data_IF_206767781637
#
_entry.id   IF_206767781637
#
_cell.length_a   1.000
_cell.length_b   1.000
_cell.length_c   1.000
_cell.angle_alpha   90.00
_cell.angle_beta   90.00
_cell.angle_gamma   90.00
#
_symmetry.space_group_name_H-M   'P 1'
#
loop_
_entity.id
_entity.type
_entity.pdbx_description
1 polymer ?
#
# COMPACT_ATOMS: atom_id res chain seq x y z
N UNK A 1 16.77 -31.03 -4.96
CA UNK A 1 16.28 -29.98 -3.73
C UNK A 1 16.41 -28.54 -4.03
N UNK A 2 15.05 -28.31 -4.48
CA UNK A 2 14.87 -27.06 -4.91
C UNK A 2 14.46 -26.14 -3.92
N UNK A 3 15.37 -25.75 -3.49
CA UNK A 3 15.06 -24.54 -2.13
C UNK A 3 13.53 -24.31 -2.20
N UNK A 4 12.47 -24.18 -1.12
CA UNK A 4 10.89 -24.16 -1.07
C UNK A 4 11.07 -22.72 -1.53
N UNK A 5 11.23 -21.83 -2.77
CA UNK A 5 10.56 -20.48 -2.89
C UNK A 5 10.09 -19.79 -2.27
N UNK A 6 11.06 -18.80 -1.32
CA UNK A 6 10.30 -18.42 -0.21
C UNK A 6 8.75 -17.54 -0.48
N UNK A 7 8.05 -17.95 -0.21
CA UNK A 7 6.29 -17.50 -0.47
C UNK A 7 7.04 -15.96 0.12
N UNK A 8 7.21 -15.17 -0.99
CA UNK A 8 7.62 -13.72 -0.31
C UNK A 8 6.21 -12.95 0.51
N UNK A 9 6.19 -12.84 1.26
CA UNK A 9 4.54 -12.65 2.50
C UNK A 9 4.82 -11.31 1.26
N UNK A 10 3.76 -11.03 0.78
CA UNK A 10 3.05 -9.99 0.13
C UNK A 10 3.62 -8.53 0.85
N UNK A 11 3.92 -7.43 0.22
CA UNK A 11 4.58 -6.38 1.37
C UNK A 11 3.58 -5.05 1.28
N UNK A 12 3.51 -4.49 2.42
CA UNK A 12 3.12 -3.49 2.45
C UNK A 12 4.29 -1.95 2.41
N UNK A 13 4.05 -1.60 1.53
CA UNK A 13 5.58 -0.17 1.57
C UNK A 13 4.53 0.78 1.98
N UNK A 14 5.05 1.53 2.46
CA UNK A 14 4.30 3.20 3.27
C UNK A 14 5.97 4.19 3.17
N UNK A 15 5.82 5.15 2.31
CA UNK A 15 6.62 6.40 1.97
C UNK A 15 5.95 7.36 2.22
N UNK A 16 6.37 8.66 1.85
CA UNK A 16 6.06 9.99 1.78
C UNK A 16 5.69 10.90 2.91
N UNK A 17 5.62 12.20 3.12
CA UNK A 17 5.13 12.99 4.37
C UNK A 17 3.52 13.15 4.67
N UNK A 18 3.09 13.33 6.32
CA UNK A 18 4.18 13.48 6.93
C UNK A 18 4.57 12.41 8.01
N UNK A 19 5.96 12.11 7.76
CA UNK A 19 6.42 10.89 9.16
C UNK A 19 5.62 10.55 10.18
N UNK A 20 5.51 11.30 11.02
CA UNK A 20 4.60 10.64 12.33
C UNK A 20 3.28 9.63 11.68
N UNK A 21 2.62 10.42 10.92
CA UNK A 21 1.21 9.50 10.39
C UNK A 21 1.59 7.90 9.74
N UNK A 22 2.57 8.56 8.72
CA UNK A 22 3.51 7.19 8.29
C UNK A 22 3.86 5.96 9.62
N UNK A 23 4.52 6.55 10.09
CA UNK A 23 4.90 5.71 11.55
C UNK A 23 3.96 4.78 12.70
N UNK A 24 2.72 5.64 12.25
CA UNK A 24 1.14 5.52 13.27
C UNK A 24 1.13 4.47 12.47
N UNK A 25 1.00 4.22 11.00
CA UNK A 25 -0.10 3.52 10.27
C UNK A 25 1.09 2.58 10.33
N UNK A 26 2.20 2.77 10.14
CA UNK A 26 3.02 1.14 9.86
C UNK A 26 3.26 0.04 11.09
N UNK A 27 2.79 1.10 12.55
CA UNK A 27 2.72 0.29 13.82
C UNK A 27 1.52 -0.44 13.82
N UNK A 28 0.06 -0.07 13.28
CA UNK A 28 -1.15 -0.40 13.43
C UNK A 28 -0.92 -1.45 12.39
N UNK A 29 -0.59 -1.52 11.19
CA UNK A 29 -0.71 -2.43 10.11
C UNK A 29 0.25 -3.44 10.73
N UNK A 30 1.16 -3.52 11.30
CA UNK A 30 2.30 -4.57 11.73
C UNK A 30 1.40 -5.46 13.09
N UNK A 31 0.26 -4.52 13.99
CA UNK A 31 -0.05 -5.55 14.64
C UNK A 31 -1.14 -6.30 14.24
N UNK A 32 -2.29 -5.55 13.06
CA UNK A 32 -3.08 -6.08 12.17
C UNK A 32 -2.62 -6.98 11.32
N UNK A 33 -1.64 -7.17 10.21
CA UNK A 33 -1.77 -7.97 9.53
C UNK A 33 -0.06 -9.14 9.85
N UNK A 34 -0.30 -9.54 10.72
CA UNK A 34 1.23 -10.56 11.34
C UNK A 34 1.58 -11.41 9.86
N UNK A 35 1.36 -11.59 9.29
CA UNK A 35 2.06 -12.28 7.91
C UNK A 35 2.31 -11.85 6.47
N UNK A 36 1.98 -9.87 6.90
CA UNK A 36 2.35 -9.25 5.69
C UNK A 36 4.02 -8.93 6.13
N UNK A 37 4.87 -8.47 5.23
CA UNK A 37 5.49 -7.56 5.59
C UNK A 37 5.06 -6.16 5.31
N UNK A 38 5.54 -5.27 6.26
CA UNK A 38 5.64 -3.96 6.46
C UNK A 38 6.98 -3.08 6.67
N UNK A 39 6.66 -2.29 5.42
CA UNK A 39 8.28 -1.74 5.18
C UNK A 39 7.91 -0.30 5.21
N UNK A 40 8.73 0.62 5.70
CA UNK A 40 8.57 1.93 5.67
C UNK A 40 9.64 2.56 4.81
N UNK A 41 9.67 3.74 4.46
CA UNK A 41 10.63 3.99 3.39
C UNK A 41 11.00 5.62 4.05
N UNK A 42 12.24 6.08 4.66
CA UNK A 42 12.27 7.19 5.05
C UNK A 42 11.94 8.01 4.13
N UNK A 43 11.20 9.58 4.33
CA UNK A 43 10.80 10.39 3.58
C UNK A 43 11.32 11.04 2.03
N UNK A 44 10.97 10.10 1.34
CA UNK A 44 11.27 9.84 -0.08
C UNK A 44 9.98 9.46 -0.86
N UNK A 45 9.66 9.99 -2.09
CA UNK A 45 8.61 10.06 -3.11
C UNK A 45 8.42 8.70 -3.60
N UNK A 46 7.47 8.23 -4.09
CA UNK A 46 7.44 6.84 -4.87
C UNK A 46 8.76 7.00 -5.97
N UNK A 47 8.50 8.16 -6.61
CA UNK A 47 9.20 7.98 -8.13
C UNK A 47 11.21 7.91 -7.39
N UNK A 48 10.99 8.18 -6.49
CA UNK A 48 12.27 8.27 -6.17
C UNK A 48 12.72 7.08 -5.41
N UNK A 49 12.14 5.65 -5.34
CA UNK A 49 11.84 4.62 -4.51
C UNK A 49 12.37 3.18 -5.50
N UNK A 50 13.52 2.55 -4.99
CA UNK A 50 13.16 1.27 -5.50
C UNK A 50 12.15 0.49 -5.44
N UNK A 51 11.07 0.33 -5.85
CA UNK A 51 9.87 -0.42 -5.23
C UNK A 51 10.39 -2.37 -5.60
N UNK A 52 10.19 -2.87 -4.23
CA UNK A 52 10.79 -4.15 -4.23
C UNK A 52 9.99 -4.69 -4.96
N UNK A 53 10.80 -5.99 -6.17
CA UNK A 53 9.43 -6.87 -6.29
C UNK A 53 8.37 -7.60 -5.31
N UNK A 54 7.09 -8.12 -5.56
CA UNK A 54 6.07 -8.50 -4.81
C UNK A 54 5.52 -7.86 -3.87
N UNK A 55 5.38 -6.35 -4.03
CA UNK A 55 4.38 -5.24 -3.45
C UNK A 55 2.84 -5.55 -3.72
N UNK A 56 2.52 -5.61 -2.64
CA UNK A 56 0.61 -5.87 -2.59
C UNK A 56 0.28 -4.63 -2.50
N UNK A 57 0.67 -3.58 -1.57
CA UNK A 57 0.11 -2.22 -1.36
C UNK A 57 1.43 -1.46 -1.08
N UNK A 58 1.18 -0.35 -2.17
CA UNK A 58 1.70 0.87 -2.08
C UNK A 58 1.03 2.42 -1.14
N UNK A 59 1.16 2.19 -0.24
CA UNK A 59 0.65 3.28 0.38
C UNK A 59 1.51 4.85 0.87
N UNK A 60 1.09 5.81 -0.32
CA UNK A 60 2.16 7.32 -0.34
C UNK A 60 1.09 8.27 0.20
N UNK A 61 1.97 9.07 1.27
CA UNK A 61 1.34 10.06 1.95
C UNK A 61 2.20 11.38 1.06
N UNK A 62 0.65 11.97 0.33
CA UNK A 62 1.25 13.05 -0.55
C UNK A 62 1.20 14.39 0.40
N UNK A 63 2.30 15.57 -0.15
CA UNK A 63 2.15 16.65 0.46
C UNK A 63 0.97 17.40 -0.44
N UNK A 64 0.38 18.01 0.00
CA UNK A 64 -1.05 18.51 -0.30
C UNK A 64 -1.12 19.50 -1.56
N UNK A 65 0.73 19.92 -1.99
CA UNK A 65 0.39 20.79 -3.29
C UNK A 65 0.61 19.50 -4.48
N UNK A 66 0.60 18.79 -4.17
CA UNK A 66 0.71 17.45 -5.42
C UNK A 66 -0.50 16.84 -6.07
N UNK A 67 -1.27 16.86 -7.12
CA UNK A 67 -1.89 16.22 -7.76
C UNK A 67 -1.90 15.05 -8.02
N UNK A 68 -3.01 13.97 -7.59
CA UNK A 68 -3.11 12.61 -7.55
C UNK A 68 -2.96 11.89 -8.83
N UNK A 69 -3.71 12.19 -9.36
CA UNK A 69 -3.54 12.02 -11.22
C UNK A 69 -1.85 12.29 -11.53
N UNK A 70 -1.30 13.06 -11.42
CA UNK A 70 0.21 13.41 -11.50
C UNK A 70 1.04 12.51 -10.50
N UNK A 71 0.64 11.86 -9.64
CA UNK A 71 1.44 11.00 -8.92
C UNK A 71 0.83 9.67 -8.79
N UNK A 72 0.21 9.22 -9.78
CA UNK A 72 -0.25 8.10 -10.32
C UNK A 72 0.70 8.25 -11.74
N UNK A 73 1.28 8.55 -12.66
CA UNK A 73 2.02 8.10 -13.80
C UNK A 73 3.27 8.42 -13.36
N UNK A 74 4.13 8.59 -12.52
CA UNK A 74 5.67 8.85 -11.73
C UNK A 74 5.57 7.36 -11.52
N UNK A 75 4.72 6.55 -10.79
CA UNK A 75 5.15 5.04 -10.12
C UNK A 75 5.52 4.27 -11.45
N UNK A 76 6.53 3.54 -11.39
CA UNK A 76 7.19 2.90 -12.08
C UNK A 76 7.99 1.96 -12.07
N UNK A 77 8.25 0.76 -11.50
CA UNK A 77 6.94 -0.31 -12.23
C UNK A 77 5.67 -0.06 -11.14
N UNK A 78 4.36 -0.29 -11.55
CA UNK A 78 3.09 -0.06 -11.17
C UNK A 78 2.88 -0.75 -10.00
N UNK A 79 2.58 -0.31 -8.43
CA UNK A 79 2.36 -1.13 -7.63
C UNK A 79 1.12 -2.14 -8.21
N UNK A 80 0.43 -3.08 -7.57
CA UNK A 80 -0.68 -4.00 -7.71
C UNK A 80 -1.84 -3.05 -6.89
N UNK A 81 -1.58 -2.43 -5.67
CA UNK A 81 -2.72 -1.60 -5.25
C UNK A 81 -1.73 -0.42 -4.52
N UNK A 82 -2.72 0.52 -4.97
CA UNK A 82 -1.94 2.26 -4.46
C UNK A 82 -2.85 2.94 -3.95
N UNK A 83 -2.59 2.93 -2.68
CA UNK A 83 -3.52 4.48 -1.62
C UNK A 83 -2.64 5.67 -1.47
N UNK A 84 -3.09 6.32 -2.10
CA UNK A 84 -2.82 7.63 -1.79
C UNK A 84 -3.44 8.21 -1.09
N UNK A 85 -2.85 8.64 0.21
CA UNK A 85 -3.14 9.93 1.26
C UNK A 85 -2.71 11.25 1.41
N UNK A 86 -3.53 12.62 0.95
CA UNK A 86 -3.18 13.61 1.09
C UNK A 86 -3.36 14.41 2.61
N UNK A 87 -2.46 15.06 3.14
CA UNK A 87 -2.52 15.64 4.69
C UNK A 87 -3.89 16.51 5.04
N UNK A 88 -5.03 16.73 4.23
CA UNK A 88 -6.03 16.96 4.25
C UNK A 88 -7.01 15.87 4.60
N UNK A 89 -6.78 15.34 4.70
CA UNK A 89 -7.43 13.38 4.72
C UNK A 89 -8.38 13.14 3.17
N UNK A 90 -7.98 13.99 2.38
CA UNK A 90 -8.03 13.37 1.14
C UNK A 90 -7.75 12.24 0.47
N UNK A 91 -8.25 11.21 0.07
CA UNK A 91 -7.33 9.53 -0.37
C UNK A 91 -7.80 9.43 -1.78
N UNK A 92 -7.18 8.26 -2.37
CA UNK A 92 -6.98 8.19 -3.82
C UNK A 92 -6.86 6.32 -3.54
N UNK A 93 -7.89 6.03 -4.12
CA UNK A 93 -7.11 3.89 -3.84
C UNK A 93 -7.45 3.23 -5.11
N UNK A 94 -6.20 2.91 -5.47
CA UNK A 94 -6.92 2.08 -7.25
C UNK A 94 -6.07 0.79 -6.43
N UNK A 95 -6.99 -0.21 -7.15
CA UNK A 95 -6.89 -1.55 -7.50
C UNK A 95 -6.16 -2.37 -8.28
N UNK A 96 -5.47 -3.74 -8.05
CA UNK A 96 -5.01 -4.21 -9.41
C UNK A 96 -6.06 -4.66 -10.19
N UNK A 97 -7.47 -4.74 -10.24
CA UNK A 97 -8.54 -5.04 -11.75
C UNK A 97 -8.73 -3.17 -11.55
N UNK A 98 -7.81 -2.48 -11.84
CA UNK A 98 -8.29 -1.08 -12.26
C UNK A 98 -9.84 -0.13 -11.47
N UNK A 99 -10.47 -0.84 -10.24
CA UNK A 99 -11.67 0.12 -9.55
C UNK A 99 -10.69 0.75 -8.87
N UNK A 100 -11.25 2.42 -8.87
CA UNK A 100 -10.54 3.51 -8.12
C UNK A 100 -11.64 3.64 -6.97
N UNK A 101 -11.76 4.53 -6.34
CA UNK A 101 -12.70 5.73 -4.98
C UNK A 101 -11.56 6.84 -4.79
N UNK A 102 -12.37 7.48 -4.68
CA UNK A 102 -12.23 8.76 -4.19
C UNK A 102 -12.91 8.74 -2.91
N UNK A 103 -11.87 8.98 -1.48
CA UNK A 103 -12.30 9.61 -0.31
C UNK A 103 -11.97 11.21 -0.23
N UNK A 104 -13.22 12.02 0.48
CA UNK A 104 -12.66 13.27 1.00
C UNK A 104 -12.21 13.31 2.70
N UNK A 105 -12.68 12.46 3.56
CA UNK A 105 -12.29 11.89 4.76
C UNK A 105 -11.78 10.72 5.26
N UNK A 106 -10.29 9.95 5.18
CA UNK A 106 -9.97 9.13 5.15
C UNK A 106 -9.11 8.36 6.75
N UNK A 107 -10.59 8.34 7.68
CA UNK A 107 -9.99 7.41 8.55
C UNK A 107 -8.71 6.10 8.66
N UNK A 108 -8.40 6.03 9.92
CA UNK A 108 -7.51 4.89 10.25
C UNK A 108 -8.49 3.46 9.88
N UNK A 109 -9.51 3.49 10.27
CA UNK A 109 -10.46 2.32 10.08
C UNK A 109 -10.56 1.42 8.93
N UNK A 110 -11.09 3.11 8.22
CA UNK A 110 -11.22 2.78 6.48
C UNK A 110 -9.81 2.57 5.83
N UNK A 111 -8.64 2.83 6.12
CA UNK A 111 -7.60 2.59 5.61
C UNK A 111 -7.38 0.97 5.83
N UNK A 112 -7.58 0.71 7.07
CA UNK A 112 -7.14 -1.18 7.46
C UNK A 112 -8.54 -1.61 6.75
N UNK A 113 -9.94 -1.30 6.31
CA UNK A 113 -10.84 -2.13 5.27
C UNK A 113 -10.48 -2.47 4.29
N UNK A 114 -9.98 -1.22 3.49
CA UNK A 114 -9.26 -1.33 2.38
C UNK A 114 -8.09 -2.29 1.86
N UNK A 115 -7.48 -2.32 2.89
CA UNK A 115 -5.77 -3.22 2.98
C UNK A 115 -6.79 -4.45 3.13
N UNK A 116 -7.85 -5.04 3.83
CA UNK A 116 -8.21 -6.04 4.04
C UNK A 116 -9.60 -7.04 2.93
N UNK A 117 -9.86 -6.19 2.49
CA UNK A 117 -10.77 -6.61 1.17
C UNK A 117 -10.23 -6.59 0.05
N UNK A 118 -8.85 -6.38 -0.19
CA UNK A 118 -8.26 -6.60 -1.14
C UNK A 118 -6.23 -8.20 -0.56
N UNK A 119 -6.37 -7.77 0.99
CA UNK A 119 -5.90 -9.15 1.37
C UNK A 119 -6.42 -10.38 1.54
N UNK A 120 -7.74 -10.50 1.74
CA UNK A 120 -8.58 -11.41 2.02
C UNK A 120 -9.36 -12.03 0.76
N UNK A 121 -8.64 -12.06 -0.47
CA UNK A 121 -8.55 -12.62 -1.59
C UNK A 121 -7.87 -14.09 -1.51
N UNK A 122 -9.11 -15.50 -1.13
CA UNK A 122 -8.23 -16.45 -0.99
C UNK A 122 -7.25 -16.88 -2.11
N UNK A 123 -6.02 -17.06 -2.31
CA UNK A 123 -5.05 -17.43 -2.89
C UNK A 123 -6.04 -18.91 -3.62
N UNK A 124 -5.80 -18.82 -4.66
CA UNK A 124 -6.38 -20.29 -5.53
C UNK A 124 -5.38 -21.32 -5.22
N UNK A 125 -5.40 -21.78 -4.50
CA UNK A 125 -4.25 -22.58 -3.88
C UNK A 125 -4.46 -23.47 -2.88
N UNK A 126 -5.68 -24.42 -2.55
CA UNK A 126 -6.08 -25.06 -1.79
C UNK A 126 -8.02 -25.92 -1.58
N UNK A 127 -8.26 -26.27 -2.63
CA UNK A 127 -8.99 -27.22 -3.61
C UNK A 127 -8.39 -28.21 -3.94
N UNK A 128 -8.14 -29.08 -2.98
CA UNK A 128 -7.20 -30.33 -3.34
C UNK A 128 -9.01 -31.10 -3.86
N UNK A 129 -8.68 -31.34 -5.10
CA UNK A 129 -9.65 -32.44 -5.52
C UNK A 129 -8.89 -33.85 -6.23
#
# INVERSE_FOLDING_TARGET
>A
MEAAGERNPGAIWLCGTPRFVREALAMVLRKKFFRIQISESPDLEPPELPLPFGILWLIWFVAGNQSILRSIETIQPRPRNLLLIQNDGNAFVRWADNREMHLRDISLERVIGILETSLEAPRPGNMML
#
